data_IF_826221613668
#
_entry.id   IF_826221613668
#
_cell.length_a   1.000
_cell.length_b   1.000
_cell.length_c   1.000
_cell.angle_alpha   90.00
_cell.angle_beta   90.00
_cell.angle_gamma   90.00
#
_symmetry.space_group_name_H-M   'P 1'
#
loop_
_entity.id
_entity.type
_entity.pdbx_description
1 polymer ?
#
# COMPACT_ATOMS: atom_id res chain seq x y z
N UNK A 1 18.80 -6.06 -19.10
CA UNK A 1 18.70 -5.34 -17.93
C UNK A 1 17.60 -4.36 -17.64
N UNK A 2 16.68 -4.19 -16.13
CA UNK A 2 15.84 -3.34 -16.27
C UNK A 2 16.38 -2.16 -15.74
N UNK A 3 16.31 -0.91 -16.50
CA UNK A 3 16.69 0.45 -16.18
C UNK A 3 15.72 1.22 -15.13
N UNK A 4 15.53 1.38 -13.88
CA UNK A 4 14.79 2.15 -12.92
C UNK A 4 15.18 3.24 -13.28
N UNK A 5 14.58 4.33 -13.43
CA UNK A 5 15.36 5.24 -13.62
C UNK A 5 14.80 5.98 -12.25
N UNK A 6 13.62 5.87 -11.47
CA UNK A 6 13.29 6.40 -10.04
C UNK A 6 14.86 5.61 -8.90
N UNK A 7 15.52 4.60 -9.06
CA UNK A 7 16.67 4.37 -8.46
C UNK A 7 17.99 5.17 -8.89
N UNK A 8 18.03 5.56 -9.89
CA UNK A 8 19.06 7.06 -11.08
C UNK A 8 18.69 8.08 -9.70
N UNK A 9 17.55 8.46 -9.36
CA UNK A 9 16.55 10.05 -9.39
C UNK A 9 17.20 9.94 -7.83
N UNK A 10 16.49 8.17 -6.98
CA UNK A 10 16.83 8.65 -5.82
C UNK A 10 18.34 8.58 -5.48
N UNK A 11 19.31 7.86 -5.97
CA UNK A 11 20.83 8.27 -5.50
C UNK A 11 21.38 9.75 -6.12
N UNK A 12 21.05 10.27 -6.97
CA UNK A 12 21.25 11.32 -7.18
C UNK A 12 20.26 12.92 -6.04
N UNK A 13 19.57 12.22 -5.76
CA UNK A 13 19.08 12.92 -4.28
C UNK A 13 19.66 13.04 -3.20
N UNK A 14 19.75 11.83 -2.65
CA UNK A 14 20.58 11.49 -1.86
C UNK A 14 21.93 12.05 -2.10
N UNK A 15 23.19 12.40 -3.25
CA UNK A 15 24.30 12.89 -3.17
C UNK A 15 24.18 14.44 -3.06
N UNK A 16 23.12 14.41 -3.95
CA UNK A 16 22.72 16.16 -3.64
C UNK A 16 22.44 16.57 -1.96
N UNK A 17 21.72 15.96 -1.75
CA UNK A 17 21.09 16.42 -0.11
C UNK A 17 22.71 15.99 0.53
N UNK A 18 23.44 15.13 0.92
CA UNK A 18 24.80 14.92 0.90
C UNK A 18 25.58 15.55 1.56
N UNK A 19 26.00 16.61 -0.27
CA UNK A 19 26.92 17.69 -0.29
C UNK A 19 26.48 18.57 0.45
N UNK A 20 24.73 19.15 0.11
CA UNK A 20 24.38 20.56 0.36
C UNK A 20 24.41 20.46 2.41
N UNK A 21 23.97 19.06 2.78
CA UNK A 21 23.45 18.78 3.96
C UNK A 21 24.11 17.68 4.64
N UNK A 22 25.42 17.87 5.92
CA UNK A 22 26.08 17.20 6.44
C UNK A 22 25.08 15.57 6.66
N UNK A 23 24.51 14.98 6.49
CA UNK A 23 23.08 14.17 7.04
C UNK A 23 23.47 12.67 6.38
N UNK A 24 24.57 12.26 5.63
CA UNK A 24 25.24 10.55 5.27
C UNK A 24 23.83 9.94 4.88
N UNK A 25 23.07 10.25 4.10
CA UNK A 25 21.58 9.72 3.80
C UNK A 25 21.85 8.55 2.95
N UNK A 26 21.10 7.40 2.94
CA UNK A 26 21.44 6.18 1.98
C UNK A 26 20.11 5.39 2.10
N UNK A 27 19.98 4.49 1.29
CA UNK A 27 18.62 3.77 1.37
C UNK A 27 18.82 2.61 2.39
N UNK A 28 19.84 2.80 3.16
CA UNK A 28 19.95 1.69 4.48
C UNK A 28 19.33 2.46 5.49
N UNK A 29 19.78 3.87 5.75
CA UNK A 29 19.62 4.69 6.71
C UNK A 29 18.59 5.15 6.86
N UNK A 30 17.80 6.11 5.79
CA UNK A 30 16.69 6.97 5.56
C UNK A 30 15.47 6.59 6.95
N UNK A 31 15.05 7.72 7.30
CA UNK A 31 14.45 7.05 8.41
C UNK A 31 13.23 6.42 8.14
N UNK A 32 12.50 5.12 8.30
CA UNK A 32 11.07 4.44 7.98
C UNK A 32 9.96 5.44 9.15
N UNK A 33 8.79 5.03 8.58
CA UNK A 33 7.49 5.70 9.09
C UNK A 33 7.47 7.49 9.09
N UNK A 34 8.06 8.08 8.77
CA UNK A 34 7.83 9.29 8.40
C UNK A 34 6.58 10.02 8.37
N UNK A 35 6.43 10.69 9.48
CA UNK A 35 4.83 11.10 9.42
C UNK A 35 4.45 12.77 8.26
N UNK A 36 5.79 13.04 7.74
CA UNK A 36 5.12 14.12 6.86
C UNK A 36 5.38 13.58 5.80
N UNK A 37 5.97 12.54 5.40
CA UNK A 37 5.77 11.60 3.73
C UNK A 37 3.72 11.23 4.07
N UNK A 38 3.73 10.88 5.17
CA UNK A 38 2.44 9.94 5.14
C UNK A 38 1.58 11.25 4.77
N UNK A 39 1.92 12.22 5.69
CA UNK A 39 0.50 13.36 5.51
C UNK A 39 0.70 14.19 3.58
N UNK A 40 2.00 14.37 3.50
CA UNK A 40 2.23 14.85 1.95
C UNK A 40 1.30 13.66 1.06
N UNK A 41 1.02 12.56 1.09
CA UNK A 41 0.20 10.99 0.58
C UNK A 41 -0.95 11.33 1.09
N UNK A 42 -1.27 11.60 2.00
CA UNK A 42 -2.59 11.59 2.38
C UNK A 42 -3.39 13.11 1.71
N UNK A 43 -2.89 13.70 1.10
CA UNK A 43 -3.01 15.17 0.55
C UNK A 43 -3.50 14.76 -0.89
N UNK A 44 -2.90 13.89 -1.42
CA UNK A 44 -2.65 12.82 -2.87
C UNK A 44 -1.31 14.00 -3.66
N UNK A 45 -0.73 14.59 -2.74
CA UNK A 45 0.70 15.08 -3.53
C UNK A 45 1.81 14.17 -3.79
N UNK A 46 1.66 13.47 -4.91
CA UNK A 46 2.26 12.12 -4.96
C UNK A 46 3.26 12.37 -6.63
N UNK A 47 2.92 13.85 -6.98
CA UNK A 47 3.70 13.47 -8.73
C UNK A 47 4.92 13.29 -8.27
N UNK A 48 5.77 12.85 -8.99
CA UNK A 48 7.08 12.16 -9.39
C UNK A 48 7.24 10.95 -7.73
N UNK A 49 6.81 10.77 -7.01
CA UNK A 49 6.42 9.61 -6.68
C UNK A 49 5.96 8.02 -6.74
N UNK A 50 6.74 6.98 -7.31
CA UNK A 50 7.02 6.05 -7.75
C UNK A 50 5.36 5.00 -7.16
N UNK A 51 5.40 4.64 -8.29
CA UNK A 51 4.07 3.66 -8.50
C UNK A 51 2.40 4.26 -7.69
N UNK A 52 2.84 5.46 -7.05
CA UNK A 52 1.46 6.20 -7.22
C UNK A 52 0.93 7.65 -7.36
N UNK A 53 1.50 7.91 -8.15
CA UNK A 53 1.71 9.06 -9.18
C UNK A 53 0.84 9.27 -9.98
N UNK A 54 -0.25 7.62 -10.30
CA UNK A 54 -1.43 8.00 -11.44
C UNK A 54 -2.82 8.55 -11.10
N UNK A 55 -3.68 9.01 -11.99
CA UNK A 55 -4.35 10.20 -11.79
C UNK A 55 -5.43 9.34 -10.20
N UNK A 56 -5.61 7.43 -10.90
CA UNK A 56 -5.96 6.69 -9.84
C UNK A 56 -5.37 6.56 -8.61
N UNK A 57 -4.53 6.65 -8.18
CA UNK A 57 -3.56 6.77 -7.20
C UNK A 57 -3.28 7.79 -6.42
N UNK A 58 -3.23 9.06 -6.78
CA UNK A 58 -4.13 10.14 -6.66
C UNK A 58 -5.01 10.27 -5.91
N UNK A 59 -6.21 10.11 -6.96
CA UNK A 59 -7.48 10.08 -6.34
C UNK A 59 -7.53 8.90 -4.99
N UNK A 60 -7.03 8.52 -5.31
CA UNK A 60 -7.75 7.12 -4.05
C UNK A 60 -6.38 7.43 -2.70
N UNK A 61 -5.39 8.07 -2.57
CA UNK A 61 -5.05 8.18 -1.52
C UNK A 61 -5.29 8.96 -0.12
N UNK A 62 -6.10 9.96 -0.97
CA UNK A 62 -6.67 10.83 -0.09
C UNK A 62 -7.93 10.24 1.22
N UNK A 63 -8.31 9.01 -0.19
CA UNK A 63 -9.30 8.38 0.69
C UNK A 63 -9.22 7.09 1.60
N UNK A 64 -8.32 6.71 1.27
CA UNK A 64 -7.26 5.42 2.02
C UNK A 64 -6.86 6.13 3.39
N UNK A 65 -5.60 6.97 3.21
CA UNK A 65 -5.25 8.23 4.32
C UNK A 65 -4.23 6.98 5.15
N UNK A 66 -3.26 6.53 4.31
CA UNK A 66 -2.30 6.11 4.42
C UNK A 66 -1.53 6.42 6.35
N UNK A 67 -1.12 5.72 7.13
CA UNK A 67 -0.81 6.09 8.78
C UNK A 67 0.88 5.58 8.87
N UNK A 68 1.03 4.43 7.55
CA UNK A 68 2.19 3.16 7.94
C UNK A 68 2.70 2.97 6.25
N UNK A 69 3.31 2.25 6.35
CA UNK A 69 4.24 1.09 5.26
C UNK A 69 3.07 0.07 4.84
N UNK A 70 2.41 -0.22 5.72
CA UNK A 70 1.76 -1.34 5.06
C UNK A 70 0.35 -1.17 4.14
N UNK A 71 0.41 0.52 4.76
CA UNK A 71 -1.17 0.93 4.05
C UNK A 71 -0.73 1.59 2.40
N UNK A 72 0.84 1.70 2.21
CA UNK A 72 0.98 1.61 0.89
C UNK A 72 0.79 0.65 -0.20
N UNK A 73 1.28 -0.93 1.08
CA UNK A 73 1.27 -1.74 0.29
C UNK A 73 -0.36 -1.96 -0.27
N UNK A 74 -0.86 -1.58 0.22
CA UNK A 74 -2.78 -2.16 0.43
C UNK A 74 -3.19 -0.82 -0.89
N UNK A 75 -2.49 0.36 -1.00
CA UNK A 75 -2.83 1.32 -2.34
C UNK A 75 -1.92 1.33 -3.42
N UNK A 76 -1.48 0.47 -3.66
CA UNK A 76 -0.76 -0.19 -4.73
C UNK A 76 -1.17 -1.40 -5.18
N UNK A 77 -1.80 -2.16 -4.22
CA UNK A 77 -2.70 -3.45 -5.25
C UNK A 77 -4.33 -3.22 -5.09
N UNK A 78 -4.76 -2.26 -4.18
CA UNK A 78 -6.24 -1.98 -4.56
C UNK A 78 -6.81 -1.30 -5.68
N UNK A 79 -5.47 -0.37 -6.18
CA UNK A 79 -5.83 0.38 -7.63
C UNK A 79 -5.43 -0.39 -8.40
N UNK A 80 -5.82 -1.73 -8.63
CA UNK A 80 -5.41 -2.35 -9.65
C UNK A 80 -6.86 -3.01 -10.81
N UNK A 81 -6.92 -3.43 -11.76
CA UNK A 81 -8.09 -3.96 -12.53
C UNK A 81 -8.68 -4.90 -11.79
N UNK A 82 -8.13 -5.87 -11.09
CA UNK A 82 -8.57 -7.12 -10.43
C UNK A 82 -9.46 -6.61 -9.23
N UNK A 83 -8.98 -5.96 -8.17
CA UNK A 83 -9.62 -5.68 -7.40
C UNK A 83 -10.76 -4.50 -7.24
N UNK A 84 -10.53 -3.44 -8.38
CA UNK A 84 -11.63 -2.57 -9.14
C UNK A 84 -12.62 -3.46 -9.48
N UNK A 85 -12.34 -4.11 -10.38
CA UNK A 85 -13.16 -4.98 -11.40
C UNK A 85 -14.31 -6.10 -10.53
N UNK A 86 -13.53 -6.81 -8.99
CA UNK A 86 -13.94 -7.60 -7.96
C UNK A 86 -14.90 -7.21 -7.27
N UNK A 87 -15.11 -5.33 -7.40
CA UNK A 87 -15.57 -4.42 -6.47
C UNK A 87 -14.99 -4.81 -4.86
N UNK A 88 -13.59 -4.82 -4.40
CA UNK A 88 -13.18 -4.59 -3.37
C UNK A 88 -12.79 -3.69 -3.23
N UNK A 89 -12.54 -2.30 -3.35
CA UNK A 89 -12.49 -1.22 -3.26
C UNK A 89 -13.67 -0.38 -2.17
N UNK A 90 -14.47 -0.41 -2.24
CA UNK A 90 -15.39 -0.02 -1.51
C UNK A 90 -15.50 -0.68 -0.10
N UNK A 91 -16.06 -1.84 -0.07
CA UNK A 91 -15.78 -2.80 1.07
C UNK A 91 -14.84 -2.46 2.24
N UNK A 92 -12.95 -2.51 1.37
CA UNK A 92 -11.69 -2.14 2.17
C UNK A 92 -12.27 -0.81 2.73
N UNK A 93 -12.82 0.68 2.10
CA UNK A 93 -12.55 1.47 2.72
C UNK A 93 -13.78 1.90 3.35
N UNK A 94 -14.86 1.49 3.28
CA UNK A 94 -15.82 1.64 4.47
C UNK A 94 -15.55 1.08 5.44
N UNK A 95 -14.70 -0.33 5.61
CA UNK A 95 -14.24 -1.17 7.02
C UNK A 95 -12.90 -0.34 7.82
N UNK A 96 -12.14 -0.15 7.06
CA UNK A 96 -11.48 0.91 7.37
C UNK A 96 -11.66 2.30 8.00
N UNK A 97 -12.78 3.29 7.27
CA UNK A 97 -13.16 4.05 8.04
C UNK A 97 -14.27 4.09 9.17
N UNK A 98 -14.36 2.35 9.70
CA UNK A 98 -15.35 2.27 10.43
C UNK A 98 -17.00 2.42 10.12
N UNK A 99 -17.33 2.47 8.81
CA UNK A 99 -18.92 3.00 8.09
C UNK A 99 -19.51 1.50 8.40
N UNK A 100 -18.58 0.56 7.78
CA UNK A 100 -18.88 -0.77 8.39
C UNK A 100 -18.16 -2.09 8.81
N UNK A 101 -18.74 -2.56 9.80
CA UNK A 101 -18.34 -3.89 11.01
C UNK A 101 -17.07 -4.85 9.95
N UNK A 102 -16.34 -5.14 10.18
CA UNK A 102 -15.23 -6.64 9.92
C UNK A 102 -15.87 -7.80 10.10
N UNK A 103 -16.52 -8.91 9.39
CA UNK A 103 -17.30 -9.83 9.93
C UNK A 103 -16.07 -10.99 9.02
N UNK A 104 -16.08 -12.00 9.45
CA UNK A 104 -15.47 -13.22 8.53
C UNK A 104 -16.23 -14.40 9.33
N UNK A 105 -16.18 -15.74 8.11
CA UNK A 105 -17.17 -16.85 8.39
C UNK A 105 -16.77 -18.05 9.76
N UNK A 106 -15.39 -17.88 9.91
CA UNK A 106 -14.52 -18.51 10.81
C UNK A 106 -12.89 -18.21 11.03
N UNK A 107 -12.33 -18.53 12.32
CA UNK A 107 -11.29 -18.41 12.61
C UNK A 107 -9.92 -18.55 11.62
N UNK A 108 -9.89 -19.47 10.78
CA UNK A 108 -9.16 -19.73 9.49
C UNK A 108 -9.40 -18.58 8.37
N UNK A 109 -10.26 -18.39 8.27
CA UNK A 109 -11.07 -17.14 7.40
C UNK A 109 -10.17 -15.92 7.85
N UNK A 110 -10.41 -15.12 9.37
CA UNK A 110 -10.07 -14.33 9.98
C UNK A 110 -8.30 -14.37 9.85
N UNK A 111 -7.06 -15.22 10.10
CA UNK A 111 -5.59 -15.18 9.96
C UNK A 111 -5.94 -14.97 9.04
N UNK A 112 -6.09 -15.36 7.71
CA UNK A 112 -6.30 -15.10 6.30
C UNK A 112 -6.06 -13.36 5.60
N UNK A 113 -7.36 -13.10 6.45
CA UNK A 113 -7.96 -11.53 6.01
C UNK A 113 -8.08 -10.66 6.49
N UNK A 114 -7.32 -10.99 8.01
CA UNK A 114 -7.49 -9.74 8.96
C UNK A 114 -7.01 -8.30 8.55
N UNK A 115 -5.64 -8.81 8.38
CA UNK A 115 -4.86 -7.74 7.69
C UNK A 115 -5.64 -6.16 6.03
N UNK A 116 -6.34 -6.94 5.68
CA UNK A 116 -6.58 -6.82 4.66
C UNK A 116 -8.05 -6.37 5.37
N UNK A 117 -8.78 -6.67 6.42
CA UNK A 117 -10.25 -5.85 6.97
C UNK A 117 -11.17 -6.84 6.18
N UNK A 118 -10.96 -8.16 5.83
CA UNK A 118 -11.61 -8.84 5.64
C UNK A 118 -12.10 -9.24 3.78
N UNK A 119 -11.58 -8.74 3.37
CA UNK A 119 -11.26 -8.48 1.80
C UNK A 119 -10.15 -9.32 1.25
N UNK A 120 -10.16 -9.56 -0.01
CA UNK A 120 -9.10 -10.47 -0.30
C UNK A 120 -8.24 -9.68 -1.07
N UNK A 121 -7.48 -8.41 -1.29
CA UNK A 121 -7.07 -7.70 -2.25
C UNK A 121 -5.63 -8.47 -2.62
N UNK A 122 -5.14 -9.56 -2.03
CA UNK A 122 -3.59 -10.20 -2.94
C UNK A 122 -3.84 -11.55 -2.94
N UNK A 123 -3.38 -12.18 -4.15
CA UNK A 123 -3.74 -12.93 -4.48
C UNK A 123 -3.35 -14.13 -3.87
N UNK A 124 -2.07 -14.38 -2.71
CA UNK A 124 -1.92 -15.11 -1.95
C UNK A 124 -3.01 -15.67 -1.48
N UNK A 125 -3.81 -14.33 -0.28
CA UNK A 125 -5.31 -14.61 0.12
C UNK A 125 -6.26 -15.36 -0.82
N UNK A 126 -6.45 -14.78 -2.01
CA UNK A 126 -7.63 -15.73 -2.72
C UNK A 126 -6.72 -17.41 -2.82
N UNK A 127 -5.03 -17.86 -2.70
CA UNK A 127 -5.02 -19.12 -3.29
C UNK A 127 -5.23 -20.08 -1.21
N UNK A 128 -4.60 -18.83 -0.52
CA UNK A 128 -4.91 -19.35 0.96
C UNK A 128 -6.38 -19.66 1.41
N UNK A 129 -7.83 -19.22 0.69
CA UNK A 129 -9.00 -18.80 1.21
C UNK A 129 -9.36 -20.47 0.41
N UNK A 130 -9.00 -20.81 -1.43
CA UNK A 130 -9.30 -22.27 -1.57
C UNK A 130 -8.67 -23.18 -0.90
N UNK A 131 -7.69 -22.61 -0.38
CA UNK A 131 -6.69 -24.19 0.47
C UNK A 131 -7.67 -24.83 1.76
N UNK A 132 -8.18 -23.32 2.76
CA UNK A 132 -9.27 -23.28 3.99
C UNK A 132 -10.32 -24.18 3.52
N UNK A 133 -10.97 -23.38 2.30
CA UNK A 133 -12.43 -23.58 2.59
C UNK A 133 -12.41 -25.33 1.69
N UNK A 134 -11.12 -25.89 0.68
CA UNK A 134 -10.96 -27.51 0.39
C UNK A 134 -10.46 -28.08 1.21
N UNK A 135 -10.18 -28.07 2.59
CA UNK A 135 -9.81 -28.63 3.63
C UNK A 135 -8.43 -29.20 3.54
N UNK A 136 -7.43 -28.73 2.15
CA UNK A 136 -5.98 -29.13 2.64
C UNK A 136 -5.23 -28.90 3.41
N UNK A 137 -4.93 -29.55 4.25
CA UNK A 137 -3.55 -29.54 4.96
C UNK A 137 -2.15 -29.21 4.23
#
# INVERSE_FOLDING_TARGET
VLALGMLTSIRKSFDMINSYRDMNLSLANIPAEDPLTYHMLQQGDSVGVFQVESRAQMSMLPRLKPKNFYDLVIEVAIVRPGPIQGKMVHPYLRRRNGEEKVTYANDDIKEVLERTLGVPIFQEQVIKLAVVAAGFT
#
